data_IF_542478692557
#
_entry.id   IF_542478692557
#
_cell.length_a   1.000
_cell.length_b   1.000
_cell.length_c   1.000
_cell.angle_alpha   90.00
_cell.angle_beta   90.00
_cell.angle_gamma   90.00
#
_symmetry.space_group_name_H-M   'P 1'
#
loop_
_entity.id
_entity.type
_entity.pdbx_description
1 polymer ?
#
# COMPACT_ATOMS: atom_id res chain seq x y z
N UNK A 1 -11.22 23.82 10.33
CA UNK A 1 -12.19 22.75 10.67
C UNK A 1 -12.44 21.87 9.83
N UNK A 2 -13.02 22.33 8.72
CA UNK A 2 -13.75 21.27 8.12
C UNK A 2 -12.18 20.52 7.00
N UNK A 3 -11.14 20.92 6.75
CA UNK A 3 -9.62 20.24 6.11
C UNK A 3 -9.68 19.34 7.45
N UNK A 4 -9.68 19.66 8.77
CA UNK A 4 -8.94 18.25 9.71
C UNK A 4 -10.32 17.33 9.72
N UNK A 5 -11.62 17.59 9.50
CA UNK A 5 -12.43 16.43 9.25
C UNK A 5 -12.67 15.58 8.57
N UNK A 6 -12.51 16.18 7.46
CA UNK A 6 -11.45 15.20 5.56
C UNK A 6 -10.37 14.59 6.15
N UNK A 7 -9.36 14.94 6.52
CA UNK A 7 -8.25 14.46 7.47
C UNK A 7 -8.69 13.38 8.19
N UNK A 8 -9.04 13.74 9.26
CA UNK A 8 -9.21 12.19 9.97
C UNK A 8 -10.57 11.23 9.70
N UNK A 9 -11.38 11.52 8.84
CA UNK A 9 -12.14 10.75 7.58
C UNK A 9 -11.35 9.87 6.80
N UNK A 10 -10.64 10.33 6.27
CA UNK A 10 -9.69 10.19 5.22
C UNK A 10 -8.74 8.68 5.84
N UNK A 11 -7.98 8.97 6.82
CA UNK A 11 -6.92 7.99 7.40
C UNK A 11 -7.78 7.64 8.38
N UNK A 12 -9.00 7.44 9.03
CA UNK A 12 -10.23 6.61 9.77
C UNK A 12 -9.87 5.49 8.60
N UNK A 13 -10.89 5.85 7.16
CA UNK A 13 -11.48 4.54 6.17
C UNK A 13 -10.15 3.99 5.60
N UNK A 14 -8.99 4.65 5.53
CA UNK A 14 -7.62 3.99 4.54
C UNK A 14 -7.25 2.98 5.93
N UNK A 15 -6.72 3.14 7.48
CA UNK A 15 -6.54 2.31 8.40
C UNK A 15 -7.74 1.39 8.27
N UNK A 16 -8.68 1.46 8.31
CA UNK A 16 -9.80 0.14 7.92
C UNK A 16 -9.90 -0.80 6.77
N UNK A 17 -9.35 -0.09 5.89
CA UNK A 17 -8.93 -0.92 4.39
C UNK A 17 -8.10 -1.66 4.71
N UNK A 18 -6.82 -1.26 5.56
CA UNK A 18 -5.62 -1.98 5.88
C UNK A 18 -5.90 -3.15 6.37
N UNK A 19 -6.23 -2.83 7.41
CA UNK A 19 -7.03 -3.79 8.80
C UNK A 19 -8.08 -5.13 8.02
N UNK A 20 -8.74 -4.94 7.19
CA UNK A 20 -9.14 -5.62 6.04
C UNK A 20 -8.81 -6.52 5.55
N UNK A 21 -7.83 -6.04 4.72
CA UNK A 21 -6.42 -6.14 3.84
C UNK A 21 -6.11 -7.65 4.59
N UNK A 22 -5.33 -7.36 5.68
CA UNK A 22 -5.03 -8.42 6.44
C UNK A 22 -5.90 -9.71 6.81
N UNK A 23 -7.20 -9.30 6.82
CA UNK A 23 -8.42 -10.31 7.50
C UNK A 23 -8.88 -10.98 6.34
N UNK A 24 -7.68 -10.89 4.79
CA UNK A 24 -8.19 -11.05 3.67
C UNK A 24 -9.70 -10.79 2.85
N UNK A 25 -10.37 -10.15 3.74
CA UNK A 25 -11.76 -9.86 3.61
C UNK A 25 -12.31 -8.66 1.96
N UNK A 26 -13.00 -8.57 1.31
CA UNK A 26 -13.10 -8.08 -0.15
C UNK A 26 -13.41 -6.53 0.31
N UNK A 27 -14.21 -6.17 1.71
CA UNK A 27 -14.41 -5.06 1.88
C UNK A 27 -12.98 -3.76 2.27
N UNK A 28 -11.53 -4.51 2.33
CA UNK A 28 -10.67 -3.44 2.22
C UNK A 28 -10.74 -2.82 0.87
N UNK A 29 -11.55 -3.06 -0.40
CA UNK A 29 -11.06 -2.99 -1.65
C UNK A 29 -12.02 -1.56 -1.57
N UNK A 30 -13.58 -1.70 -1.33
CA UNK A 30 -14.42 -0.27 -1.48
C UNK A 30 -13.76 0.93 -0.44
N UNK A 31 -13.68 0.35 0.70
CA UNK A 31 -13.15 1.04 2.04
C UNK A 31 -11.55 2.00 1.76
N UNK A 32 -10.55 1.23 0.74
CA UNK A 32 -9.87 1.97 0.04
C UNK A 32 -10.07 2.65 -0.96
N UNK A 33 -11.20 2.68 -1.49
CA UNK A 33 -11.42 3.52 -2.99
C UNK A 33 -12.19 4.59 -1.85
N UNK A 34 -12.74 4.82 -1.24
CA UNK A 34 -13.53 5.74 0.06
C UNK A 34 -11.96 6.53 0.59
N UNK A 35 -11.38 5.79 1.46
CA UNK A 35 -10.08 6.46 1.78
C UNK A 35 -9.37 7.52 0.67
N UNK A 36 -9.01 6.92 -0.40
CA UNK A 36 -8.36 7.21 -1.35
C UNK A 36 -9.09 8.55 -1.62
N UNK A 37 -10.42 8.76 -2.13
CA UNK A 37 -10.96 9.92 -2.85
C UNK A 37 -11.34 10.93 -1.56
N UNK A 38 -11.16 10.36 -0.82
CA UNK A 38 -10.89 11.93 0.66
C UNK A 38 -9.57 12.04 0.50
N UNK A 39 -8.40 11.43 0.25
CA UNK A 39 -7.41 12.15 0.24
C UNK A 39 -7.02 12.58 -0.49
N UNK A 40 -7.77 12.39 -2.43
CA UNK A 40 -7.48 13.11 -3.10
C UNK A 40 -8.38 14.20 -3.01
N UNK A 41 -9.03 14.41 -3.05
CA UNK A 41 -10.23 15.74 -2.27
C UNK A 41 -9.18 16.87 -1.37
N UNK A 42 -8.37 16.23 -0.13
CA UNK A 42 -7.80 16.99 0.62
C UNK A 42 -6.65 17.31 -0.09
N UNK A 43 -5.85 16.57 -0.93
CA UNK A 43 -4.29 16.86 -1.57
C UNK A 43 -4.70 17.82 -2.55
N UNK A 44 -5.99 17.95 -2.80
CA UNK A 44 -6.61 18.67 -4.44
C UNK A 44 -6.51 20.27 -3.45
N UNK A 45 -7.32 20.16 -2.26
CA UNK A 45 -7.21 21.51 -1.31
C UNK A 45 -5.97 22.24 -1.21
N UNK A 46 -4.44 21.20 -0.67
CA UNK A 46 -3.27 21.44 -0.23
C UNK A 46 -2.61 21.68 -1.73
N UNK A 47 -3.08 22.02 -2.78
CA UNK A 47 -2.51 21.90 -4.35
C UNK A 47 -1.35 21.14 -4.26
N UNK A 48 -1.27 19.96 -3.90
CA UNK A 48 -0.68 18.35 -4.15
C UNK A 48 -1.32 17.53 -4.98
N UNK A 49 -1.13 18.46 -6.23
CA UNK A 49 -1.88 17.78 -7.86
C UNK A 49 -1.12 16.57 -8.03
N UNK A 50 0.09 16.00 -7.67
CA UNK A 50 0.92 14.42 -7.77
C UNK A 50 0.49 13.89 -6.90
N UNK A 51 -0.01 14.30 -5.54
CA UNK A 51 -0.43 13.09 -4.58
C UNK A 51 -1.93 12.64 -4.96
N UNK A 52 -2.96 13.91 -5.52
CA UNK A 52 -3.98 13.59 -6.16
C UNK A 52 -3.80 12.48 -7.36
N UNK A 53 -3.26 12.83 -8.23
CA UNK A 53 -3.22 11.65 -9.09
C UNK A 53 -2.49 10.25 -9.10
N UNK A 54 -1.36 10.26 -7.69
CA UNK A 54 -1.43 8.74 -6.90
C UNK A 54 -2.19 8.38 -6.21
N UNK A 55 -3.19 9.54 -5.36
CA UNK A 55 -4.56 8.28 -5.01
C UNK A 55 -5.42 8.00 -6.17
N UNK A 56 -5.78 8.27 -7.38
CA UNK A 56 -6.61 8.21 -8.74
C UNK A 56 -5.98 6.73 -8.71
N UNK A 57 -4.61 6.82 -8.99
CA UNK A 57 -3.92 5.69 -9.38
C UNK A 57 -4.79 4.24 -8.38
N UNK A 58 -4.40 4.29 -6.88
CA UNK A 58 -5.15 3.84 -6.15
C UNK A 58 -6.29 3.71 -5.93
N UNK A 59 -6.99 4.35 -6.63
CA UNK A 59 -8.54 3.86 -6.74
C UNK A 59 -9.13 3.39 -8.09
N UNK A 60 -8.34 3.37 -9.07
CA UNK A 60 -8.34 1.96 -10.10
C UNK A 60 -7.82 1.06 -9.72
N UNK A 61 -6.67 0.59 -8.72
CA UNK A 61 -6.15 -0.22 -8.46
C UNK A 61 -7.15 -1.01 -7.64
N UNK A 62 -7.62 -0.07 -6.51
CA UNK A 62 -8.81 -1.03 -5.89
C UNK A 62 -9.98 -1.40 -6.64
N UNK A 63 -10.59 -0.61 -7.57
CA UNK A 63 -11.61 -0.93 -7.84
C UNK A 63 -11.57 -2.14 -9.04
N UNK A 64 -9.92 -2.37 -9.27
CA UNK A 64 -9.81 -3.90 -10.27
C UNK A 64 -9.97 -4.98 -8.79
N UNK A 65 -8.71 -4.42 -7.70
CA UNK A 65 -8.74 -5.49 -6.69
C UNK A 65 -10.14 -6.00 -6.53
N UNK A 66 -11.38 -5.22 -6.31
CA UNK A 66 -12.51 -5.57 -5.60
C UNK A 66 -13.44 -6.19 -7.06
N UNK A 67 -12.99 -5.98 -8.25
CA UNK A 67 -13.72 -6.26 -9.16
C UNK A 67 -13.11 -8.05 -8.83
N UNK A 68 -11.83 -8.53 -9.28
CA UNK A 68 -10.72 -9.45 -9.30
C UNK A 68 -11.72 -10.23 -7.90
N UNK A 69 -11.43 -9.59 -6.72
CA UNK A 69 -12.10 -10.72 -5.56
C UNK A 69 -13.42 -10.92 -5.28
N UNK A 70 -14.24 -10.22 -5.90
CA UNK A 70 -15.89 -10.48 -5.98
C UNK A 70 -16.13 -11.36 -7.13
N UNK A 71 -15.51 -11.75 -8.01
CA UNK A 71 -15.46 -12.62 -9.19
C UNK A 71 -14.95 -14.50 -8.86
N UNK A 72 -14.26 -14.15 -7.72
CA UNK A 72 -13.50 -15.46 -7.13
C UNK A 72 -14.44 -16.57 -5.98
N UNK A 73 -15.55 -17.02 -6.84
CA UNK A 73 -16.44 -18.24 -6.50
C UNK A 73 -15.42 -19.19 -5.64
N UNK A 74 -16.01 -19.35 -4.25
CA UNK A 74 -15.01 -20.80 -3.43
C UNK A 74 -14.26 -20.18 -2.68
N UNK A 75 -12.93 -21.03 -2.22
CA UNK A 75 -11.91 -20.45 -0.62
C UNK A 75 -10.89 -19.57 -1.51
N UNK A 76 -11.11 -18.26 -0.94
CA UNK A 76 -9.97 -17.18 -0.94
C UNK A 76 -8.85 -17.63 -0.28
N UNK A 77 -7.75 -18.53 -1.80
CA UNK A 77 -6.75 -18.99 -1.68
C UNK A 77 -5.79 -17.96 -1.59
N UNK A 78 -4.68 -17.83 -0.66
CA UNK A 78 -3.69 -17.09 -0.61
C UNK A 78 -2.53 -18.38 -1.15
N UNK A 79 -1.79 -17.65 -2.22
CA UNK A 79 -0.67 -18.44 -2.62
C UNK A 79 0.78 -17.71 -2.65
N UNK A 80 1.52 -18.21 -3.27
CA UNK A 80 2.79 -17.84 -3.29
C UNK A 80 3.26 -17.35 -4.66
N UNK A 81 3.73 -16.34 -4.61
CA UNK A 81 5.24 -16.08 -5.74
C UNK A 81 6.14 -16.67 -6.13
N UNK A 82 6.66 -17.09 -7.27
CA UNK A 82 7.93 -17.97 -7.32
C UNK A 82 9.12 -17.03 -6.67
N UNK A 83 10.32 -16.90 -6.59
CA UNK A 83 11.35 -16.15 -6.24
C UNK A 83 12.02 -15.22 -7.41
N UNK A 84 11.52 -16.03 -9.00
CA UNK A 84 12.39 -15.52 -10.02
C UNK A 84 11.50 -14.15 -10.37
N UNK A 85 10.09 -14.30 -10.20
CA UNK A 85 9.17 -13.05 -10.60
C UNK A 85 9.41 -12.47 -8.86
N UNK A 86 9.54 -12.53 -7.87
CA UNK A 86 9.94 -11.64 -7.12
C UNK A 86 10.82 -10.53 -7.36
N UNK A 87 12.17 -11.27 -7.48
CA UNK A 87 13.49 -11.07 -7.99
C UNK A 87 13.13 -10.10 -9.21
N UNK A 88 12.23 -10.42 -9.98
CA UNK A 88 11.91 -9.47 -11.55
C UNK A 88 11.31 -8.18 -11.07
N UNK A 89 10.23 -8.06 -10.19
CA UNK A 89 9.56 -7.00 -9.49
C UNK A 89 10.52 -6.29 -8.51
N UNK A 90 11.05 -7.15 -8.00
CA UNK A 90 12.25 -5.86 -7.00
C UNK A 90 13.40 -5.62 -7.67
N UNK A 91 13.91 -5.82 -8.72
CA UNK A 91 14.38 -5.59 -9.87
C UNK A 91 14.39 -4.22 -10.58
N UNK A 92 13.15 -4.44 -10.90
CA UNK A 92 12.38 -3.55 -12.10
C UNK A 92 11.87 -2.53 -10.97
N UNK A 93 11.31 -2.67 -9.41
CA UNK A 93 11.37 -1.62 -8.71
C UNK A 93 12.79 -0.95 -8.81
N UNK A 94 13.45 -1.26 -8.32
CA UNK A 94 14.61 -0.91 -8.28
C UNK A 94 15.35 0.33 -9.10
N UNK A 95 15.09 -0.54 -10.37
CA UNK A 95 15.61 0.33 -11.52
C UNK A 95 14.64 1.38 -11.37
N UNK A 96 13.60 1.43 -11.43
CA UNK A 96 12.26 2.56 -11.95
C UNK A 96 12.93 3.73 -10.29
N UNK A 97 12.83 2.96 -9.39
CA UNK A 97 13.25 4.35 -7.89
C UNK A 97 14.93 4.79 -8.53
N UNK A 98 15.62 4.27 -8.63
CA UNK A 98 17.04 4.96 -9.74
C UNK A 98 16.46 6.10 -10.47
N UNK A 99 15.53 5.86 -11.60
CA UNK A 99 15.83 6.29 -12.32
C UNK A 99 14.27 7.86 -12.02
N UNK A 100 13.56 7.45 -11.54
CA UNK A 100 12.54 7.99 -10.81
C UNK A 100 13.36 9.25 -9.96
N UNK A 101 13.89 8.33 -9.55
CA UNK A 101 14.66 9.39 -8.09
C UNK A 101 15.43 9.95 -8.37
N UNK A 102 16.24 9.82 -9.79
CA UNK A 102 17.41 10.78 -10.61
C UNK A 102 16.62 11.86 -11.14
N UNK A 103 15.53 11.79 -11.78
CA UNK A 103 14.70 12.71 -12.19
C UNK A 103 13.91 13.64 -11.04
N UNK A 104 13.77 13.43 -9.70
CA UNK A 104 13.29 14.23 -8.89
C UNK A 104 13.83 14.58 -8.19
N UNK A 105 15.72 14.31 -8.12
CA UNK A 105 16.75 15.06 -7.80
C UNK A 105 17.14 16.06 -8.25
N UNK A 106 17.36 16.10 -9.72
CA UNK A 106 17.57 16.90 -11.01
C UNK A 106 16.63 18.02 -11.22
N UNK A 107 15.07 17.50 -10.74
CA UNK A 107 14.19 18.45 -11.67
C UNK A 107 12.84 19.35 -10.29
N UNK A 108 13.36 18.68 -9.07
CA UNK A 108 13.18 19.49 -8.19
C UNK A 108 13.71 19.64 -6.80
N UNK A 109 12.93 20.24 -5.87
CA UNK A 109 13.73 20.74 -4.28
C UNK A 109 13.57 19.15 -2.97
N UNK A 110 13.33 18.27 -3.90
CA UNK A 110 12.65 16.90 -2.62
C UNK A 110 13.42 16.49 -1.78
N UNK A 111 13.06 16.38 -1.04
CA UNK A 111 13.99 15.96 0.19
C UNK A 111 14.87 15.01 0.32
N UNK A 112 13.78 13.74 -0.03
CA UNK A 112 14.69 12.43 -0.10
C UNK A 112 14.02 11.73 -1.63
N UNK A 113 14.39 12.26 -2.72
CA UNK A 113 13.67 11.87 -3.80
C UNK A 113 14.03 10.00 -4.10
N UNK A 114 15.23 9.70 -3.70
CA UNK A 114 15.51 8.21 -3.95
C UNK A 114 14.46 7.04 -3.02
N UNK A 115 14.33 8.21 -1.46
CA UNK A 115 13.58 7.11 -0.89
C UNK A 115 12.20 7.45 -1.09
N UNK A 116 11.53 8.68 -1.08
CA UNK A 116 10.46 8.61 -1.49
C UNK A 116 10.14 7.60 -3.02
N UNK A 117 10.88 7.20 -4.10
CA UNK A 117 10.83 6.70 -5.24
C UNK A 117 10.44 5.18 -4.59
N UNK A 118 11.33 4.80 -4.01
CA UNK A 118 11.26 3.38 -3.38
C UNK A 118 10.28 3.46 -2.49
N UNK A 119 9.64 4.23 -2.02
CA UNK A 119 8.56 3.92 -1.26
C UNK A 119 7.45 3.57 -2.35
N UNK A 120 7.26 4.48 -3.28
CA UNK A 120 6.52 4.25 -3.89
C UNK A 120 6.36 3.07 -4.97
N UNK A 121 7.54 2.49 -5.29
CA UNK A 121 7.91 1.87 -6.23
C UNK A 121 7.22 0.75 -5.93
N UNK A 122 7.91 0.19 -4.92
CA UNK A 122 7.76 -1.29 -3.72
C UNK A 122 5.97 -1.44 -2.71
N UNK A 123 5.70 0.07 -3.02
CA UNK A 123 4.22 0.30 -2.54
C UNK A 123 3.30 -0.28 -3.47
N UNK A 124 3.69 0.30 -5.27
CA UNK A 124 3.20 -0.13 -5.96
C UNK A 124 2.94 -1.53 -6.45
N UNK A 125 4.11 -2.38 -6.27
CA UNK A 125 4.16 -4.13 -6.11
C UNK A 125 3.59 -4.59 -5.19
N UNK A 126 3.49 -3.80 -4.08
CA UNK A 126 2.80 -4.48 -2.92
C UNK A 126 1.20 -4.72 -3.04
N UNK A 127 0.57 -3.64 -3.79
CA UNK A 127 -0.88 -3.70 -3.70
C UNK A 127 -0.56 -4.66 -5.42
N UNK A 128 0.09 -4.93 -6.38
CA UNK A 128 -0.56 -5.75 -7.29
C UNK A 128 -0.03 -7.25 -6.40
N UNK A 129 1.03 -7.06 -5.60
CA UNK A 129 0.83 -8.55 -4.82
C UNK A 129 -0.45 -9.04 -3.93
N UNK A 130 -0.90 -7.93 -3.76
CA UNK A 130 -2.13 -8.13 -2.70
C UNK A 130 -3.81 -8.26 -3.31
N UNK A 131 -3.51 -7.67 -4.83
CA UNK A 131 -4.94 -7.85 -5.53
C UNK A 131 -4.26 -9.53 -6.15
N UNK A 132 -3.79 -10.17 -6.10
CA UNK A 132 -3.73 -11.04 -6.44
C UNK A 132 -3.47 -12.60 -5.37
N UNK A 133 -3.67 -11.93 -4.19
CA UNK A 133 -3.44 -12.84 -3.07
C UNK A 133 -2.30 -13.27 -3.01
N UNK A 134 -1.26 -12.54 -3.13
CA UNK A 134 -0.04 -13.69 -2.84
C UNK A 134 0.81 -13.07 -1.19
N UNK A 135 1.30 -13.78 -0.91
CA UNK A 135 1.44 -13.72 0.89
C UNK A 135 2.22 -12.74 0.64
N UNK A 136 3.98 -12.95 -0.11
CA UNK A 136 4.43 -11.86 -0.30
C UNK A 136 4.35 -10.34 -0.30
N UNK A 137 2.96 -10.03 -0.27
CA UNK A 137 2.67 -8.53 -0.43
C UNK A 137 2.95 -8.18 1.12
N UNK A 138 2.90 -9.23 2.30
CA UNK A 138 3.58 -8.72 3.41
C UNK A 138 4.65 -7.84 3.49
N UNK A 139 5.42 -8.90 3.03
CA UNK A 139 6.83 -8.92 3.33
C UNK A 139 7.26 -7.44 2.38
N UNK A 140 6.84 -7.04 1.06
CA UNK A 140 6.70 -5.49 0.60
C UNK A 140 6.33 -4.55 1.65
N UNK A 141 5.03 -4.70 1.97
CA UNK A 141 4.76 -3.87 3.19
C UNK A 141 5.66 -3.48 4.31
N UNK A 142 6.40 -4.86 4.91
CA UNK A 142 7.00 -4.75 5.97
C UNK A 142 8.11 -3.69 5.68
N UNK A 143 8.85 -3.91 4.14
CA UNK A 143 9.37 -3.22 3.63
C UNK A 143 9.24 -1.53 3.90
N UNK A 144 8.55 -1.38 2.57
CA UNK A 144 8.02 0.18 2.89
C UNK A 144 7.64 0.80 4.41
N UNK A 145 7.22 0.24 5.15
CA UNK A 145 7.19 1.06 6.40
C UNK A 145 7.48 0.93 7.38
N UNK A 146 8.77 0.37 7.14
CA UNK A 146 10.33 0.44 7.62
C UNK A 146 11.03 1.60 7.54
N UNK A 147 11.06 1.92 5.84
CA UNK A 147 11.59 2.78 5.61
C UNK A 147 10.64 3.59 5.78
N UNK A 148 9.41 4.14 5.79
CA UNK A 148 8.69 4.80 5.45
C UNK A 148 8.71 5.89 7.23
N UNK A 149 8.80 5.19 8.10
CA UNK A 149 8.65 5.23 9.46
C UNK A 149 9.39 6.64 9.81
N UNK A 150 10.97 5.95 9.92
CA UNK A 150 12.10 7.08 9.86
C UNK A 150 11.81 8.58 9.18
N UNK A 151 11.68 8.15 7.76
CA UNK A 151 11.55 9.38 6.87
C UNK A 151 10.67 10.17 6.99
N UNK A 152 9.54 10.05 8.02
CA UNK A 152 7.95 10.86 8.46
C UNK A 152 8.47 11.43 9.23
N UNK A 153 9.15 10.71 10.47
CA UNK A 153 9.97 11.42 11.65
C UNK A 153 10.97 12.53 11.36
N UNK A 154 11.61 12.39 10.18
CA UNK A 154 13.14 13.06 9.84
C UNK A 154 11.97 14.45 9.44
N UNK A 155 11.07 14.22 8.82
CA UNK A 155 10.33 15.64 8.25
C UNK A 155 9.36 16.07 9.30
N UNK A 156 9.52 15.56 10.69
CA UNK A 156 7.97 15.85 11.23
C UNK A 156 6.92 16.05 11.34
N UNK A 157 7.04 14.48 10.69
CA UNK A 157 4.98 14.29 10.25
C UNK A 157 4.85 13.38 10.87
N UNK A 158 5.16 13.65 12.40
CA UNK A 158 4.85 12.62 13.59
C UNK A 158 3.20 11.73 13.77
N UNK A 159 2.75 12.50 13.09
CA UNK A 159 1.00 11.74 12.92
C UNK A 159 1.01 10.62 11.72
N UNK A 160 1.39 11.06 10.90
CA UNK A 160 1.92 10.26 10.02
C UNK A 160 2.58 8.79 9.87
N UNK A 161 3.96 9.36 10.88
CA UNK A 161 4.68 7.67 11.43
C UNK A 161 4.32 7.17 12.03
N UNK A 162 3.42 7.91 12.99
CA UNK A 162 2.66 6.84 13.76
C UNK A 162 1.72 6.26 13.21
N UNK A 163 1.11 6.26 12.16
CA UNK A 163 -0.09 6.09 11.38
C UNK A 163 0.95 5.11 10.81
N UNK A 164 1.86 5.08 10.62
CA UNK A 164 3.22 3.76 9.37
C UNK A 164 3.21 3.10 10.56
N UNK A 165 3.79 2.78 11.79
CA UNK A 165 3.91 2.35 12.68
C UNK A 165 2.28 1.06 12.90
N UNK A 166 1.13 1.77 13.18
CA UNK A 166 0.24 1.05 12.54
C UNK A 166 0.31 -0.30 12.12
N UNK A 167 0.40 0.54 10.33
CA UNK A 167 0.53 -0.09 9.30
C UNK A 167 1.49 -1.02 9.36
N UNK A 168 2.71 -1.19 9.86
CA UNK A 168 4.00 -1.87 10.20
C UNK A 168 3.38 -2.81 11.01
N UNK A 169 2.83 -2.93 12.28
CA UNK A 169 2.07 -4.23 13.13
C UNK A 169 1.27 -5.01 12.05
N UNK A 170 -0.02 -4.03 11.64
CA UNK A 170 -0.56 -4.54 10.62
C UNK A 170 -0.09 -5.54 9.70
N UNK A 171 0.93 -5.25 9.02
CA UNK A 171 1.42 -6.03 7.85
C UNK A 171 2.16 -7.70 8.42
N UNK A 172 3.00 -7.45 9.48
CA UNK A 172 3.14 -8.32 10.39
C UNK A 172 1.38 -9.16 10.73
N UNK A 173 0.44 -8.45 11.03
CA UNK A 173 -0.86 -9.69 11.68
C UNK A 173 -1.49 -10.19 10.06
N UNK A 174 -0.69 -9.47 9.35
CA UNK A 174 -1.45 -9.69 8.01
C UNK A 174 -0.52 -10.85 7.35
N UNK A 175 0.51 -10.92 7.83
CA UNK A 175 1.77 -11.93 7.54
C UNK A 175 1.26 -13.17 8.31
N UNK A 176 1.00 -12.89 9.43
CA UNK A 176 0.78 -13.97 9.98
C UNK A 176 -0.61 -15.01 9.60
N UNK A 177 -1.76 -14.12 9.52
CA UNK A 177 -2.93 -14.72 9.03
C UNK A 177 -2.86 -15.04 7.53
N UNK A 178 -2.04 -14.90 6.59
CA UNK A 178 -2.35 -15.35 5.41
C UNK A 178 -1.39 -16.56 5.56
N UNK A 179 -0.40 -16.89 5.96
CA UNK A 179 -0.12 -18.02 6.57
C UNK A 179 -0.50 -19.26 6.76
N UNK A 180 -1.18 -19.12 8.00
CA UNK A 180 -2.44 -19.52 8.46
C UNK A 180 -3.33 -19.96 7.97
N UNK A 181 -3.94 -19.25 6.66
CA UNK A 181 -4.66 -19.22 5.52
C UNK A 181 -4.63 -20.20 4.25
N UNK A 182 -3.49 -19.86 4.02
CA UNK A 182 -2.43 -21.22 3.38
C UNK A 182 -1.68 -22.13 3.63
N UNK A 183 -1.75 -22.31 4.76
CA UNK A 183 -1.43 -24.11 5.82
C UNK A 183 -2.66 -24.59 5.98
N UNK A 184 -3.66 -23.97 6.12
CA UNK A 184 -5.52 -24.74 6.41
C UNK A 184 -5.67 -25.09 4.68
N UNK A 185 -5.44 -24.33 3.85
CA UNK A 185 -5.77 -24.89 2.06
C UNK A 185 -5.27 -26.21 1.76
N UNK A 186 -3.74 -25.72 2.31
CA UNK A 186 -3.07 -27.27 2.32
C UNK A 186 -3.24 -28.57 2.35
N UNK A 187 -3.96 -28.31 4.03
CA UNK A 187 -4.30 -29.40 4.72
C UNK A 187 -5.52 -30.03 4.14
N UNK A 188 -6.67 -29.09 3.44
CA UNK A 188 -7.89 -29.86 2.93
C UNK A 188 -7.50 -30.04 1.52
N UNK A 189 -6.81 -30.19 0.68
CA UNK A 189 -6.33 -30.31 -0.43
C UNK A 189 -6.04 -32.22 -0.26
#
# INVERSE_FOLDING_TARGET
>A
MELMYLEYAANGFYLLAVFLAARNSIHTWWLGIIGCLLFAALFYQVKLYAEVLLMLFFVVTNGIGWYQWGRQSGVKQVTNTPLWRLAGYSALAALVTLLYGYILHSMTDAYAPFIDSAILMFSVIAQFLLMNRKLETWWFWLVVNTVAVPLYFSRELQLTAIVYIGFWFNAWYGLYLWRALRSAAARGA
#
